data_IF_748370240866
#
_entry.id   IF_748370240866
#
_cell.length_a   1.000
_cell.length_b   1.000
_cell.length_c   1.000
_cell.angle_alpha   90.00
_cell.angle_beta   90.00
_cell.angle_gamma   90.00
#
_symmetry.space_group_name_H-M   'P 1'
#
loop_
_entity.id
_entity.type
_entity.pdbx_description
1 polymer ?
#
# COMPACT_ATOMS: atom_id res chain seq x y z
N UNK A 1 13.10 28.09 -2.79
CA UNK A 1 13.30 26.63 -3.71
C UNK A 1 12.46 25.91 -3.48
N UNK A 2 11.84 25.59 -4.56
CA UNK A 2 10.80 24.62 -4.36
C UNK A 2 10.53 23.26 -5.00
N UNK A 3 10.88 22.74 -4.05
CA UNK A 3 11.18 21.21 -4.35
C UNK A 3 10.16 20.58 -5.59
N UNK A 4 10.89 20.19 -6.63
CA UNK A 4 9.61 19.76 -7.38
C UNK A 4 9.28 18.35 -7.24
N UNK A 5 8.21 18.14 -7.13
CA UNK A 5 7.48 16.77 -6.76
C UNK A 5 7.29 16.10 -8.11
N UNK A 6 8.56 15.12 -7.81
CA UNK A 6 9.54 13.99 -9.12
C UNK A 6 8.27 13.98 -9.66
N UNK A 7 7.16 13.78 -10.43
CA UNK A 7 6.17 12.99 -11.71
C UNK A 7 6.81 11.88 -11.84
N UNK A 8 6.41 10.91 -10.88
CA UNK A 8 6.53 9.21 -11.31
C UNK A 8 5.86 8.74 -12.13
N UNK A 9 6.31 8.34 -13.38
CA UNK A 9 6.20 7.30 -13.82
C UNK A 9 5.93 5.82 -13.78
N UNK A 10 4.79 5.61 -13.42
CA UNK A 10 4.57 3.94 -12.97
C UNK A 10 5.20 2.72 -13.86
N UNK A 11 5.12 3.60 -15.22
CA UNK A 11 5.51 2.25 -16.16
C UNK A 11 7.47 2.44 -15.85
N UNK A 12 7.75 3.10 -15.43
CA UNK A 12 9.14 2.59 -15.17
C UNK A 12 9.19 1.77 -14.20
N UNK A 13 8.67 2.15 -12.84
CA UNK A 13 8.40 1.35 -11.76
C UNK A 13 8.76 -0.33 -12.24
N UNK A 14 6.94 -0.56 -12.94
CA UNK A 14 6.84 -1.50 -13.09
C UNK A 14 8.30 -2.87 -13.76
N UNK A 15 8.78 -2.07 -14.65
CA UNK A 15 9.89 -2.22 -15.72
C UNK A 15 10.94 -2.82 -15.10
N UNK A 16 11.32 -2.07 -14.03
CA UNK A 16 12.53 -2.30 -12.87
C UNK A 16 12.30 -3.20 -11.35
N UNK A 17 11.24 -3.33 -11.45
CA UNK A 17 11.04 -4.36 -10.44
C UNK A 17 11.13 -5.95 -10.98
N UNK A 18 10.89 -6.12 -11.94
CA UNK A 18 10.81 -7.32 -13.12
C UNK A 18 12.15 -7.48 -13.48
N UNK A 19 13.02 -6.41 -13.50
CA UNK A 19 14.74 -6.76 -13.56
C UNK A 19 15.86 -7.00 -12.62
N UNK A 20 14.85 -5.92 -11.04
CA UNK A 20 15.93 -6.41 -10.05
C UNK A 20 15.54 -7.48 -9.38
N UNK A 21 16.03 -8.41 -9.69
CA UNK A 21 16.07 -9.79 -8.67
C UNK A 21 16.97 -9.88 -7.78
N UNK A 22 16.41 -9.58 -6.37
CA UNK A 22 16.75 -10.14 -5.10
C UNK A 22 17.67 -9.20 -4.18
N UNK A 23 18.20 -7.97 -4.86
CA UNK A 23 19.06 -6.92 -3.76
C UNK A 23 18.29 -6.41 -2.83
N UNK A 24 18.24 -6.76 -1.44
CA UNK A 24 17.87 -5.45 -0.39
C UNK A 24 17.48 -4.18 -1.29
N UNK A 25 17.22 -4.07 -1.77
CA UNK A 25 16.55 -2.64 -2.65
C UNK A 25 16.26 -1.39 -1.78
N UNK A 26 17.00 -0.66 -1.79
CA UNK A 26 17.15 0.88 -1.00
C UNK A 26 15.71 1.48 -1.03
N UNK A 27 15.42 0.95 -2.51
CA UNK A 27 14.15 1.86 -3.34
C UNK A 27 13.16 0.79 -2.62
N UNK A 28 12.63 -0.51 -1.80
CA UNK A 28 11.78 -1.34 -1.31
C UNK A 28 10.82 -0.45 -0.28
N UNK A 29 11.14 0.60 0.63
CA UNK A 29 10.19 1.51 1.44
C UNK A 29 9.40 2.07 0.52
N UNK A 30 10.03 2.78 -0.77
CA UNK A 30 9.59 4.03 -1.77
C UNK A 30 8.26 3.40 -2.30
N UNK A 31 8.71 1.75 -2.67
CA UNK A 31 8.39 0.96 -3.66
C UNK A 31 6.97 -0.08 -2.94
N UNK A 32 6.81 -0.02 -1.85
CA UNK A 32 5.73 -0.39 -0.72
C UNK A 32 4.85 0.40 -0.70
N UNK A 33 5.45 1.78 -0.16
CA UNK A 33 4.72 3.33 0.03
C UNK A 33 3.54 3.71 -1.21
N UNK A 34 4.19 3.33 -2.48
CA UNK A 34 3.64 3.71 -3.90
C UNK A 34 2.57 2.79 -4.33
N UNK A 35 3.18 1.15 -3.95
CA UNK A 35 1.80 0.38 -4.31
C UNK A 35 0.45 0.47 -3.31
N UNK A 36 0.84 0.81 -2.00
CA UNK A 36 -0.43 1.09 -0.98
C UNK A 36 -1.10 2.28 -1.17
N UNK A 37 -0.67 3.41 -1.53
CA UNK A 37 -1.46 4.55 -1.96
C UNK A 37 -1.74 4.53 -3.42
N UNK A 38 -1.27 3.72 -4.20
CA UNK A 38 -1.78 3.36 -5.78
C UNK A 38 -3.41 2.47 -5.09
N UNK A 39 -3.36 1.63 -4.37
CA UNK A 39 -4.31 0.86 -4.61
C UNK A 39 -5.55 1.01 -3.51
N UNK A 40 -5.07 1.66 -2.29
CA UNK A 40 -5.95 3.08 -1.66
C UNK A 40 -6.36 3.42 -2.43
N UNK A 41 -6.03 4.55 -3.15
CA UNK A 41 -6.53 5.57 -4.43
C UNK A 41 -7.51 4.46 -5.24
N UNK A 42 -7.40 3.70 -5.78
CA UNK A 42 -8.29 2.83 -7.09
C UNK A 42 -9.41 2.15 -5.95
N UNK A 43 -9.25 2.25 -5.16
CA UNK A 43 -10.41 1.44 -3.93
C UNK A 43 -11.66 2.70 -3.38
N UNK A 44 -10.60 4.21 -3.00
CA UNK A 44 -11.19 4.81 -2.48
C UNK A 44 -12.07 5.76 -3.39
N UNK A 45 -11.32 5.84 -5.14
CA UNK A 45 -12.16 6.31 -6.02
C UNK A 45 -13.68 5.63 -6.60
N UNK A 46 -13.94 4.53 -5.74
CA UNK A 46 -15.27 3.71 -6.30
C UNK A 46 -16.42 4.53 -4.50
N UNK A 47 -15.22 5.09 -3.83
CA UNK A 47 -16.21 5.80 -2.91
C UNK A 47 -16.54 7.41 -3.15
N UNK A 48 -16.30 8.00 -4.41
CA UNK A 48 -16.11 9.33 -4.74
C UNK A 48 -16.00 10.35 -4.27
N UNK A 49 -14.81 10.20 -3.24
CA UNK A 49 -14.27 10.91 -2.50
C UNK A 49 -12.90 11.93 -2.86
N UNK A 50 -12.89 13.22 -2.23
CA UNK A 50 -11.93 13.94 -3.21
C UNK A 50 -10.84 13.37 -3.04
N UNK A 51 -9.57 13.30 -4.60
CA UNK A 51 -8.56 12.88 -4.65
C UNK A 51 -7.84 12.70 -3.09
N UNK A 52 -7.41 11.91 -2.57
CA UNK A 52 -6.68 12.14 -1.15
C UNK A 52 -4.74 12.45 -1.73
N UNK A 53 -4.98 13.59 -2.37
CA UNK A 53 -4.22 14.21 -2.94
C UNK A 53 -2.83 14.39 -2.23
N UNK A 54 -2.64 14.12 -0.89
CA UNK A 54 -1.94 14.36 0.10
C UNK A 54 -1.73 12.98 1.41
N UNK A 55 -2.14 12.15 0.98
CA UNK A 55 -1.85 10.55 1.69
C UNK A 55 -0.54 10.76 2.31
N UNK A 56 -0.12 10.54 3.63
CA UNK A 56 0.82 10.40 4.25
C UNK A 56 0.70 9.05 4.88
N UNK A 57 1.92 8.54 5.70
CA UNK A 57 2.02 7.14 6.63
C UNK A 57 1.02 7.65 8.14
N UNK A 58 0.86 8.90 8.11
CA UNK A 58 0.11 9.03 9.31
C UNK A 58 -1.46 9.21 9.05
N UNK A 59 -1.70 8.77 8.26
CA UNK A 59 -3.30 8.84 7.85
C UNK A 59 -4.01 7.71 8.10
N UNK A 60 -5.28 7.92 8.85
CA UNK A 60 -5.97 7.21 9.78
C UNK A 60 -6.51 5.80 8.52
N UNK A 61 -6.25 4.49 9.13
CA UNK A 61 -6.92 3.84 7.44
C UNK A 61 -8.50 3.66 7.93
N UNK A 62 -8.81 3.80 8.85
CA UNK A 62 -10.14 3.76 9.43
C UNK A 62 -11.18 5.60 8.55
N UNK A 63 -10.19 6.12 8.57
CA UNK A 63 -10.96 7.30 8.24
C UNK A 63 -10.78 7.54 6.78
N UNK A 64 -9.82 7.09 5.66
CA UNK A 64 -9.96 6.78 4.63
C UNK A 64 -11.06 5.45 3.96
N UNK A 65 -11.35 4.73 4.96
CA UNK A 65 -11.86 3.60 4.39
C UNK A 65 -13.63 4.04 4.75
N UNK A 66 -13.83 5.23 5.57
CA UNK A 66 -14.92 5.55 6.59
C UNK A 66 -15.35 4.17 7.28
N UNK A 67 -14.53 3.31 7.99
CA UNK A 67 -14.53 2.00 8.60
C UNK A 67 -14.94 0.77 7.77
N UNK A 68 -14.90 1.24 6.47
CA UNK A 68 -15.48 -0.21 5.53
C UNK A 68 -14.35 -1.34 5.54
N UNK A 69 -14.89 -2.25 6.20
CA UNK A 69 -13.64 -2.92 6.07
C UNK A 69 -13.11 -3.87 5.59
N UNK A 70 -14.88 -4.23 4.44
CA UNK A 70 -14.23 -4.70 3.23
C UNK A 70 -13.62 -4.15 2.05
N UNK A 71 -13.68 -2.85 1.83
CA UNK A 71 -12.65 -2.22 1.24
C UNK A 71 -12.00 -2.48 1.70
N UNK A 72 -11.58 -2.11 2.48
CA UNK A 72 -9.93 -2.01 3.02
C UNK A 72 -9.45 -3.56 2.97
N UNK A 73 -10.37 -5.04 2.86
CA UNK A 73 -9.94 -6.23 3.28
C UNK A 73 -9.51 -6.69 1.98
N UNK A 74 -10.04 -6.07 0.57
CA UNK A 74 -9.70 -5.81 -1.14
C UNK A 74 -8.75 -5.50 -1.01
N UNK A 75 -8.53 -4.44 -0.49
CA UNK A 75 -6.89 -3.22 -1.18
C UNK A 75 -6.00 -4.16 -0.49
N UNK A 76 -6.19 -4.44 0.72
CA UNK A 76 -5.26 -5.70 1.38
C UNK A 76 -4.69 -6.86 0.85
N UNK A 77 -5.66 -7.62 0.09
CA UNK A 77 -5.50 -8.94 -0.75
C UNK A 77 -5.07 -8.56 -2.07
N UNK A 78 -5.79 -7.16 -2.73
CA UNK A 78 -4.88 -6.86 -4.14
C UNK A 78 -3.39 -6.47 -3.65
N UNK A 79 -3.01 -6.06 -2.74
CA UNK A 79 -1.54 -5.69 -2.54
C UNK A 79 -0.88 -6.78 -2.33
N UNK A 80 -1.35 -8.00 -1.59
CA UNK A 80 -0.64 -9.16 -0.95
C UNK A 80 -0.46 -9.62 -2.78
N UNK A 81 -1.53 -9.81 -3.41
CA UNK A 81 -1.12 -10.44 -4.89
C UNK A 81 -0.06 -9.40 -5.49
N UNK A 82 -0.29 -8.16 -5.20
CA UNK A 82 0.61 -7.27 -6.17
C UNK A 82 2.08 -7.75 -5.53
N UNK A 83 2.26 -7.84 -4.56
CA UNK A 83 3.81 -8.83 -3.86
C UNK A 83 4.36 -9.86 -3.92
N UNK A 84 2.60 -10.75 -4.56
CA UNK A 84 3.12 -12.22 -4.45
C UNK A 84 3.54 -12.67 -3.03
N UNK A 85 3.01 -12.15 -2.34
CA UNK A 85 2.51 -12.77 -0.98
C UNK A 85 2.05 -13.65 -0.64
N UNK A 86 2.23 -14.69 -0.15
CA UNK A 86 0.96 -15.98 0.12
C UNK A 86 0.90 -14.85 1.42
N UNK A 87 -0.98 -15.32 1.39
CA UNK A 87 -1.44 -14.86 2.32
C UNK A 87 -1.84 -15.70 3.72
N UNK A 88 -0.76 -15.24 4.82
CA UNK A 88 -0.80 -15.91 6.30
C UNK A 88 -2.06 -16.66 6.04
N UNK A 89 -1.78 -17.79 7.02
CA UNK A 89 -2.57 -18.14 8.00
C UNK A 89 -4.54 -17.09 8.08
N UNK A 90 -5.51 -17.31 7.28
CA UNK A 90 -6.34 -16.24 7.63
C UNK A 90 -7.12 -16.63 8.69
N UNK A 91 -6.41 -16.46 9.55
CA UNK A 91 -6.93 -15.73 11.17
C UNK A 91 -7.39 -14.21 10.88
N UNK A 92 -8.42 -14.16 10.36
CA UNK A 92 -9.87 -13.40 9.78
C UNK A 92 -9.42 -12.59 11.30
N UNK A 93 -8.44 -11.44 11.03
CA UNK A 93 -8.73 -10.12 11.68
C UNK A 93 -10.14 -10.01 11.89
N UNK A 94 -10.48 -10.14 12.76
CA UNK A 94 -11.78 -9.62 13.44
C UNK A 94 -12.41 -8.16 12.84
N UNK A 95 -11.14 -7.38 13.20
CA UNK A 95 -11.07 -6.12 13.28
C UNK A 95 -9.66 -5.94 12.18
N UNK A 96 -9.39 -5.65 10.50
CA UNK A 96 -8.49 -5.45 10.04
C UNK A 96 -7.87 -3.87 10.44
N UNK A 97 -8.92 -2.94 9.96
CA UNK A 97 -8.79 -1.40 10.60
C UNK A 97 -8.66 -1.65 12.09
N UNK A 98 -8.56 -2.26 13.09
CA UNK A 98 -7.73 -1.96 14.38
C UNK A 98 -6.50 -2.90 14.25
N UNK A 99 -5.66 -3.29 13.47
CA UNK A 99 -4.82 -3.65 13.74
C UNK A 99 -3.74 -3.26 12.90
N UNK A 100 -4.35 -2.42 11.93
CA UNK A 100 -3.86 -1.42 10.92
C UNK A 100 -4.24 -0.14 10.75
N UNK A 101 -3.72 0.84 11.97
CA UNK A 101 -4.30 2.22 12.54
C UNK A 101 -3.86 3.43 11.55
N UNK A 102 -2.79 2.86 10.79
CA UNK A 102 -1.85 4.17 9.72
C UNK A 102 -1.87 3.06 8.54
N UNK A 103 -2.21 4.43 7.23
CA UNK A 103 -1.30 4.25 6.24
C UNK A 103 0.36 3.21 6.81
N UNK A 104 1.01 4.25 7.33
CA UNK A 104 2.52 3.39 7.50
C UNK A 104 2.36 2.00 8.45
N UNK A 105 1.67 1.59 8.96
CA UNK A 105 1.58 0.22 9.72
C UNK A 105 1.09 -0.38 8.38
N UNK A 106 0.40 -0.23 7.30
CA UNK A 106 0.05 -1.00 6.53
C UNK A 106 1.77 -1.20 5.35
N UNK A 107 2.49 0.24 5.44
CA UNK A 107 3.14 -0.11 4.51
C UNK A 107 4.35 -1.38 5.52
N UNK A 108 4.61 -0.62 6.87
CA UNK A 108 5.70 -1.39 7.18
C UNK A 108 5.21 -3.10 7.46
N UNK A 109 4.04 -3.58 7.01
CA UNK A 109 3.67 -5.07 7.73
C UNK A 109 4.34 -5.38 5.82
N UNK A 110 3.73 -4.86 5.30
CA UNK A 110 3.91 -5.57 3.55
C UNK A 110 5.60 -5.44 3.48
N UNK A 111 6.38 -4.36 4.06
CA UNK A 111 7.80 -4.30 3.62
C UNK A 111 8.12 -5.35 4.43
N UNK A 112 7.92 -5.61 5.58
CA UNK A 112 8.29 -7.00 6.42
C UNK A 112 8.47 -8.38 5.81
N UNK A 113 6.45 -8.16 5.19
CA UNK A 113 6.67 -9.69 4.71
C UNK A 113 7.74 -10.19 3.18
N UNK A 114 7.25 -8.78 2.52
CA UNK A 114 8.42 -8.45 1.30
C UNK A 114 9.85 -9.10 1.51
N UNK A 115 10.24 -8.38 2.39
CA UNK A 115 11.95 -8.86 3.03
C UNK A 115 11.90 -10.36 3.76
N UNK A 116 10.90 -11.21 3.73
CA UNK A 116 10.97 -12.39 4.14
C UNK A 116 10.77 -13.43 3.28
N UNK A 117 9.98 -12.70 1.90
CA UNK A 117 10.44 -13.96 0.64
C UNK A 117 11.69 -14.22 0.09
#
# INVERSE_FOLDING_TARGET
>A
MVQVADLYSFQHFKKERETSGGAADKRLPAAVYRSVLYYIHLDAAVLQQPAFEYLSTQCSLREIYRNNQLLFLRTFQTLLTHWKLIPGTPTLLENPLAVFGTVGDLCAYIEKRVKAL
#
